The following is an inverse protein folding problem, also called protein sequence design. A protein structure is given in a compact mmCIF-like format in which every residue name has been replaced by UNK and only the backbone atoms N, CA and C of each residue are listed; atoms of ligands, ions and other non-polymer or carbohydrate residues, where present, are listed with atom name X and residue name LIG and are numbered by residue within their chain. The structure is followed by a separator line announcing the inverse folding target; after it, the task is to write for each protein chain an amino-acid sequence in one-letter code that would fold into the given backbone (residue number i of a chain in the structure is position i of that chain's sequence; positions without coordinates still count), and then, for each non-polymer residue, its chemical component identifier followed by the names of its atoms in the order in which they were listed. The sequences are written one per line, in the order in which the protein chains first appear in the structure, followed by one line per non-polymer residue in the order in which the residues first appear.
data_IF_750387969047
#
_entry.id   IF_750387969047
#
_cell.length_a   1.000
_cell.length_b   1.000
_cell.length_c   1.000
_cell.angle_alpha   90.00
_cell.angle_beta   90.00
_cell.angle_gamma   90.00
#
_symmetry.space_group_name_H-M   'P 1'
#
loop_
_entity.id
_entity.type
_entity.pdbx_description
1 polymer ?
#
# COMPACT_ATOMS: atom_id res chain seq x y z
N UNK A 1 -31.41 18.18 -12.71
CA UNK A 1 -29.82 18.53 -12.49
C UNK A 1 -29.49 18.38 -10.67
N UNK A 2 -28.99 18.13 -10.62
CA UNK A 2 -27.40 17.33 -11.51
C UNK A 2 -27.15 15.57 -10.44
N UNK A 3 -26.80 14.49 -11.07
CA UNK A 3 -25.71 13.34 -10.98
C UNK A 3 -24.71 13.64 -10.73
N UNK A 4 -24.38 13.30 -9.15
CA UNK A 4 -23.04 13.69 -8.64
C UNK A 4 -22.29 12.31 -9.19
N UNK A 5 -21.48 12.16 -10.52
CA UNK A 5 -20.22 11.11 -10.67
C UNK A 5 -19.68 10.90 -9.89
N UNK A 6 -20.14 10.44 -8.73
CA UNK A 6 -18.06 9.78 -7.72
C UNK A 6 -17.60 8.61 -9.01
N UNK A 7 -16.60 9.42 -9.63
CA UNK A 7 -15.44 8.68 -9.88
C UNK A 7 -14.27 8.22 -8.89
N UNK A 8 -15.01 6.89 -8.24
CA UNK A 8 -14.00 6.49 -7.53
C UNK A 8 -12.81 5.65 -8.57
N UNK A 9 -11.85 6.85 -8.87
CA UNK A 9 -10.60 6.23 -9.36
C UNK A 9 -9.83 5.14 -8.59
N UNK A 10 -10.77 4.20 -8.42
CA UNK A 10 -9.87 2.77 -8.01
C UNK A 10 -8.37 2.56 -8.70
N UNK A 11 -7.41 3.38 -7.90
CA UNK A 11 -6.10 2.98 -7.77
C UNK A 11 -5.91 1.92 -8.32
N UNK A 12 -5.53 1.05 -9.15
CA UNK A 12 -5.16 0.19 -9.25
C UNK A 12 -3.53 -0.03 -9.09
N UNK A 13 -3.32 -0.73 -7.66
CA UNK A 13 -2.01 -1.30 -7.17
C UNK A 13 -1.56 -2.61 -7.57
N UNK A 14 -0.46 -2.70 -8.54
CA UNK A 14 0.00 -3.41 -8.88
C UNK A 14 0.09 -4.84 -8.17
N UNK A 15 -0.16 -6.05 -8.46
CA UNK A 15 0.75 -7.37 -7.34
C UNK A 15 1.22 -7.75 -8.12
N UNK A 16 2.23 -7.89 -7.14
CA UNK A 16 3.81 -9.06 -7.41
C UNK A 16 3.21 -10.26 -7.38
N UNK A 17 3.38 -11.31 -8.00
CA UNK A 17 3.57 -12.77 -7.20
C UNK A 17 4.42 -13.11 -6.70
N UNK A 18 5.22 -13.52 -5.55
CA UNK A 18 6.55 -14.14 -4.83
C UNK A 18 6.33 -15.42 -5.06
N UNK A 19 7.08 -16.37 -5.33
CA UNK A 19 7.26 -17.79 -5.32
C UNK A 19 8.16 -17.88 -4.11
N UNK A 20 7.50 -18.85 -2.96
CA UNK A 20 8.23 -19.49 -1.90
C UNK A 20 8.46 -20.38 -1.79
N UNK A 21 9.18 -21.37 -1.38
CA UNK A 21 9.71 -22.62 -1.02
C UNK A 21 8.51 -23.64 -0.71
N UNK A 22 7.49 -23.03 -0.41
CA UNK A 22 5.98 -24.20 -0.25
C UNK A 22 5.15 -23.19 -0.89
N UNK A 23 4.97 -22.35 -2.04
CA UNK A 23 4.04 -22.43 -3.05
C UNK A 23 4.37 -20.21 -3.64
N UNK A 24 3.21 -19.85 -4.19
CA UNK A 24 2.74 -19.00 -4.60
C UNK A 24 2.19 -17.79 -3.85
N UNK A 25 2.77 -16.66 -3.36
CA UNK A 25 2.20 -15.93 -2.23
C UNK A 25 1.83 -14.56 -3.01
N UNK A 26 0.86 -13.90 -3.82
CA UNK A 26 0.25 -12.46 -4.08
C UNK A 26 0.05 -11.34 -3.25
N UNK A 27 1.67 -10.54 -3.46
CA UNK A 27 1.23 -9.12 -2.28
C UNK A 27 0.76 -8.23 -3.49
N UNK A 28 0.05 -6.94 -2.99
CA UNK A 28 0.62 -5.66 -3.55
C UNK A 28 1.89 -4.73 -3.49
N UNK A 29 2.29 -4.30 -4.16
CA UNK A 29 3.76 -3.96 -4.70
C UNK A 29 4.44 -3.10 -2.90
N UNK A 30 3.43 -2.75 -2.48
CA UNK A 30 3.45 -1.72 -0.94
C UNK A 30 4.01 -2.59 0.09
N UNK A 31 2.77 -3.64 0.29
CA UNK A 31 2.80 -5.00 1.25
C UNK A 31 4.17 -5.46 0.83
N UNK A 32 4.68 -6.18 -0.15
CA UNK A 32 5.83 -6.52 -0.58
C UNK A 32 7.27 -5.90 -0.28
N UNK A 33 7.18 -4.31 -0.29
CA UNK A 33 7.91 -3.70 -0.02
C UNK A 33 8.81 -3.10 1.36
N UNK A 34 7.39 -3.52 2.33
CA UNK A 34 7.32 -3.47 3.67
C UNK A 34 8.02 -4.56 3.99
N UNK A 35 7.80 -5.92 3.84
CA UNK A 35 8.31 -6.93 4.28
C UNK A 35 9.99 -6.81 4.07
N UNK A 36 10.36 -6.01 2.72
CA UNK A 36 12.00 -5.43 2.80
C UNK A 36 12.34 -4.73 3.79
N UNK A 37 11.37 -3.46 4.63
CA UNK A 37 11.48 -2.70 5.71
C UNK A 37 11.15 -1.44 4.70
N UNK A 38 10.98 -1.48 3.94
CA UNK A 38 10.76 0.08 2.75
C UNK A 38 9.61 0.69 2.97
N UNK A 39 9.72 1.75 3.12
CA UNK A 39 8.55 2.73 3.78
C UNK A 39 8.53 4.29 2.60
N UNK A 40 7.37 4.36 2.07
CA UNK A 40 7.35 5.24 0.74
C UNK A 40 6.38 6.47 1.59
N UNK A 41 6.64 7.59 2.10
CA UNK A 41 6.33 9.04 2.03
C UNK A 41 6.04 9.85 1.71
N UNK A 42 5.01 10.25 1.26
CA UNK A 42 4.94 11.51 0.68
C UNK A 42 4.73 12.53 1.09
N UNK A 43 3.96 14.07 1.22
CA UNK A 43 3.49 14.76 1.79
C UNK A 43 3.29 14.55 3.60
N UNK A 44 4.02 15.03 4.46
CA UNK A 44 4.11 14.65 5.84
C UNK A 44 2.34 15.49 5.97
N UNK A 45 1.85 15.04 6.43
CA UNK A 45 0.42 15.18 7.82
C UNK A 45 0.33 14.50 9.22
N UNK A 46 0.08 14.91 10.08
CA UNK A 46 -0.25 14.10 11.47
C UNK A 46 -0.92 13.00 11.38
N UNK A 47 -1.29 12.57 10.23
CA UNK A 47 -2.05 11.31 10.27
C UNK A 47 -1.31 9.93 9.27
N UNK A 48 -0.50 10.67 8.22
CA UNK A 48 0.78 9.96 7.61
C UNK A 48 1.79 9.44 8.58
N UNK A 49 2.10 10.70 9.71
CA UNK A 49 3.11 10.52 10.86
C UNK A 49 2.89 9.33 11.44
N UNK A 50 1.40 9.28 12.06
CA UNK A 50 1.18 8.07 12.84
C UNK A 50 0.86 6.51 12.38
N UNK A 51 1.04 6.67 10.59
CA UNK A 51 0.79 5.38 10.35
C UNK A 51 2.44 5.02 10.09
N UNK A 52 3.35 5.95 9.28
CA UNK A 52 4.85 5.61 9.36
C UNK A 52 5.16 5.27 10.60
N UNK A 53 4.87 5.65 12.27
CA UNK A 53 5.45 5.38 13.28
C UNK A 53 4.80 3.89 13.57
N UNK A 54 3.40 3.49 13.01
CA UNK A 54 3.14 2.44 13.51
C UNK A 54 3.97 1.45 12.25
N UNK A 55 3.88 1.20 11.10
CA UNK A 55 4.74 0.58 10.29
C UNK A 55 6.37 0.66 10.81
N UNK A 56 6.88 1.44 11.82
CA UNK A 56 8.45 1.36 12.10
C UNK A 56 8.19 0.42 13.78
N UNK A 57 6.96 0.05 14.02
CA UNK A 57 7.35 -0.40 15.34
C UNK A 57 6.87 -1.71 15.49
N UNK A 58 6.02 -2.54 14.05
CA UNK A 58 6.23 -3.67 13.97
C UNK A 58 6.55 -4.28 12.59
#
# INVERSE_FOLDING_TARGET
MTVSNQNVSQVLVPMVVEQTGRGERSYDIYSRLLKDRIVFVGQIDDHIANLVIAQLLF
#
